data_IF_051670247524
#
_entry.id   IF_051670247524
#
_cell.length_a   1.000
_cell.length_b   1.000
_cell.length_c   1.000
_cell.angle_alpha   90.00
_cell.angle_beta   90.00
_cell.angle_gamma   90.00
#
_symmetry.space_group_name_H-M   'P 1'
#
loop_
_entity.id
_entity.type
_entity.pdbx_description
1 polymer ?
#
# COMPACT_ATOMS: atom_id res chain seq x y z
N UNK A 1 15.07 19.33 -13.01
CA UNK A 1 14.89 17.99 -12.64
C UNK A 1 14.31 17.53 -11.31
N UNK A 2 14.33 17.22 -10.51
CA UNK A 2 14.08 17.26 -9.00
C UNK A 2 12.77 18.03 -8.86
N UNK A 3 12.66 19.54 -9.51
CA UNK A 3 11.22 19.93 -8.84
C UNK A 3 10.47 19.88 -10.67
N UNK A 4 10.78 19.33 -11.35
CA UNK A 4 9.48 18.76 -12.26
C UNK A 4 9.15 17.10 -11.84
N UNK A 5 9.81 16.61 -11.35
CA UNK A 5 9.55 15.28 -10.71
C UNK A 5 8.24 15.86 -9.59
N UNK A 6 8.70 16.39 -8.43
CA UNK A 6 7.54 16.81 -7.28
C UNK A 6 6.10 17.54 -8.03
N UNK A 7 6.83 18.67 -8.67
CA UNK A 7 5.48 19.15 -9.56
C UNK A 7 4.87 18.41 -9.97
N UNK A 8 5.08 16.74 -11.05
CA UNK A 8 4.29 15.76 -11.71
C UNK A 8 3.18 14.93 -10.38
N UNK A 9 4.37 15.19 -9.47
CA UNK A 9 3.69 14.20 -7.90
C UNK A 9 2.62 14.71 -7.63
N UNK A 10 2.53 16.27 -7.34
CA UNK A 10 1.59 17.11 -6.30
C UNK A 10 0.35 17.32 -7.75
N UNK A 11 0.30 17.48 -9.05
CA UNK A 11 -0.81 17.01 -10.40
C UNK A 11 -1.37 16.07 -10.15
N UNK A 12 -0.72 14.47 -10.08
CA UNK A 12 -1.16 13.59 -9.94
C UNK A 12 -1.84 13.15 -8.43
N UNK A 13 -1.72 13.46 -7.60
CA UNK A 13 -2.16 13.57 -6.15
C UNK A 13 -3.14 14.47 -6.48
N UNK A 14 -3.38 15.71 -6.57
CA UNK A 14 -4.49 16.86 -6.86
C UNK A 14 -5.74 16.35 -8.15
N UNK A 15 -5.04 15.47 -9.01
CA UNK A 15 -5.95 14.74 -10.14
C UNK A 15 -6.84 13.95 -9.41
N UNK A 16 -6.02 13.07 -8.72
CA UNK A 16 -6.64 12.30 -7.97
C UNK A 16 -8.10 12.60 -6.92
N UNK A 17 -7.47 13.54 -5.98
CA UNK A 17 -8.59 13.71 -5.15
C UNK A 17 -9.78 14.57 -6.03
N UNK A 18 -10.17 14.78 -7.36
CA UNK A 18 -11.27 15.62 -7.37
C UNK A 18 -11.82 14.53 -7.83
N UNK A 19 -12.03 12.82 -7.95
CA UNK A 19 -12.46 12.26 -8.46
C UNK A 19 -13.61 11.37 -7.22
N UNK A 20 -13.79 11.76 -6.27
CA UNK A 20 -14.16 10.73 -5.29
C UNK A 20 -15.34 11.52 -4.41
N UNK A 21 -16.43 11.77 -4.49
CA UNK A 21 -17.60 11.98 -4.15
C UNK A 21 -19.13 11.09 -4.31
N UNK A 22 -19.02 10.00 -2.98
CA UNK A 22 -20.59 9.55 -3.55
C UNK A 22 -20.20 8.29 -2.74
N UNK A 23 -21.14 8.20 -1.10
CA UNK A 23 -20.67 6.82 -0.59
C UNK A 23 -21.67 5.27 -1.01
N UNK A 24 -21.14 4.77 -1.86
CA UNK A 24 -20.84 3.36 -2.01
C UNK A 24 -19.91 2.73 -2.64
N UNK A 25 -19.53 1.88 -1.51
CA UNK A 25 -18.24 1.62 -1.96
C UNK A 25 -16.63 1.86 -2.54
N UNK A 26 -16.48 3.13 -1.70
CA UNK A 26 -14.97 3.60 -1.88
C UNK A 26 -14.33 3.08 -2.78
N UNK A 27 -13.88 3.58 -3.90
CA UNK A 27 -12.77 2.80 -5.06
C UNK A 27 -11.58 2.61 -4.36
N UNK A 28 -11.17 4.02 -3.21
CA UNK A 28 -10.01 3.86 -2.44
C UNK A 28 -9.73 2.52 -1.25
N UNK A 29 -10.82 2.39 -1.10
CA UNK A 29 -10.22 0.96 -0.19
C UNK A 29 -10.16 -0.33 -1.20
N UNK A 30 -10.69 -0.14 -2.17
CA UNK A 30 -10.02 -1.43 -3.28
C UNK A 30 -8.84 -1.11 -3.39
N UNK A 31 -8.36 0.17 -3.94
CA UNK A 31 -7.34 0.46 -4.33
C UNK A 31 -6.02 0.52 -3.04
N UNK A 32 -6.68 0.60 -2.02
CA UNK A 32 -5.86 0.73 -0.81
C UNK A 32 -5.10 -1.05 -0.62
N UNK A 33 -6.41 -1.69 -0.86
CA UNK A 33 -6.35 -2.97 -0.52
C UNK A 33 -5.33 -3.79 -1.61
N UNK A 34 -5.29 -3.32 -3.30
CA UNK A 34 -5.11 -3.96 -4.24
C UNK A 34 -3.32 -3.84 -3.54
N UNK A 35 -3.23 -2.38 -3.19
CA UNK A 35 -1.95 -1.68 -3.01
C UNK A 35 -1.24 -2.58 -1.59
N UNK A 36 -2.30 -3.08 -0.95
CA UNK A 36 -1.65 -4.06 0.69
C UNK A 36 -1.29 -5.69 0.20
N UNK A 37 -1.91 -6.18 -0.96
CA UNK A 37 -1.55 -7.35 -1.09
C UNK A 37 -0.78 -7.19 -2.34
N UNK A 38 -0.13 -5.96 -3.01
CA UNK A 38 1.21 -6.15 -3.72
C UNK A 38 2.18 -5.93 -2.68
N UNK A 39 2.04 -5.24 -1.96
CA UNK A 39 3.12 -5.25 -0.71
C UNK A 39 3.59 -6.61 -0.10
N UNK A 40 2.03 -7.78 -0.31
CA UNK A 40 3.01 -9.11 0.51
C UNK A 40 3.24 -9.52 0.16
N UNK A 41 3.20 -9.68 -1.94
CA UNK A 41 4.01 -10.28 -2.36
C UNK A 41 5.16 -10.01 -2.70
N UNK A 42 5.99 -8.37 -2.65
CA UNK A 42 7.16 -7.68 -2.27
C UNK A 42 7.46 -8.45 -1.61
N UNK A 43 7.05 -8.40 -0.06
CA UNK A 43 7.47 -9.16 1.23
C UNK A 43 7.93 -10.83 0.72
N UNK A 44 6.96 -11.44 0.42
CA UNK A 44 7.44 -12.69 0.09
C UNK A 44 8.41 -12.78 -0.93
N UNK A 45 8.48 -12.45 -2.09
CA UNK A 45 9.34 -12.23 -2.69
C UNK A 45 11.07 -11.87 -2.27
N UNK A 46 10.90 -10.63 -1.06
CA UNK A 46 12.10 -10.74 -0.42
C UNK A 46 12.65 -11.74 0.45
N UNK A 47 11.42 -12.34 1.04
CA UNK A 47 11.89 -13.26 1.97
C UNK A 47 12.46 -14.69 0.96
N UNK A 48 12.55 -15.11 -0.38
CA UNK A 48 12.60 -15.61 -0.70
C UNK A 48 14.10 -15.58 -1.27
N UNK A 49 14.49 -14.23 -1.74
CA UNK A 49 15.69 -14.19 -2.24
C UNK A 49 16.86 -13.43 -0.71
N UNK A 50 15.90 -13.14 0.70
CA UNK A 50 17.35 -12.92 1.75
C UNK A 50 16.88 -14.09 2.50
N UNK A 51 17.31 -14.65 3.13
CA UNK A 51 17.86 -16.15 3.90
C UNK A 51 17.97 -15.33 5.30
N UNK A 52 18.33 -14.53 5.34
CA UNK A 52 18.72 -13.44 6.27
C UNK A 52 17.19 -12.09 6.82
N UNK A 53 17.23 -12.18 7.86
CA UNK A 53 15.92 -11.34 8.61
C UNK A 53 14.47 -11.41 8.46
N UNK A 54 14.69 -12.72 8.04
CA UNK A 54 13.29 -13.53 7.78
C UNK A 54 12.12 -13.23 8.64
N UNK A 55 12.21 -13.52 10.00
CA UNK A 55 11.42 -12.69 10.88
C UNK A 55 11.10 -11.21 11.17
N UNK A 56 12.11 -10.28 10.81
CA UNK A 56 11.53 -8.73 10.75
C UNK A 56 10.36 -8.66 9.33
N UNK A 57 10.89 -9.66 8.36
CA UNK A 57 10.23 -9.97 7.31
C UNK A 57 8.76 -10.31 7.24
N UNK A 58 8.73 -11.25 8.29
CA UNK A 58 7.71 -12.64 8.40
C UNK A 58 6.54 -11.48 9.30
N UNK A 59 7.50 -10.63 10.30
CA UNK A 59 6.81 -10.03 11.03
C UNK A 59 5.93 -8.53 10.29
N UNK A 60 6.72 -7.40 9.50
CA UNK A 60 6.56 -6.93 8.47
C UNK A 60 4.61 -7.51 7.57
N UNK A 61 5.33 -8.75 7.08
CA UNK A 61 3.99 -9.66 6.47
C UNK A 61 3.09 -9.62 7.38
N UNK A 62 2.81 -9.83 8.29
CA UNK A 62 1.71 -10.22 9.76
C UNK A 62 0.83 -8.66 9.78
N UNK A 63 1.77 -7.76 9.65
CA UNK A 63 1.13 -6.33 9.63
C UNK A 63 0.33 -6.18 8.41
N UNK A 64 1.47 -6.33 7.45
CA UNK A 64 0.24 -6.22 5.80
C UNK A 64 -0.96 -7.19 5.88
N UNK A 65 -1.08 -8.40 6.39
CA UNK A 65 -2.15 -9.39 7.04
C UNK A 65 -3.43 -8.67 7.58
N UNK A 66 -2.86 -7.52 8.64
CA UNK A 66 -3.65 -7.33 9.84
C UNK A 66 -4.10 -6.11 8.48
N UNK A 67 -3.26 -5.21 7.76
CA UNK A 67 -3.87 -4.14 6.99
C UNK A 67 -5.43 -4.36 6.33
N UNK A 68 -5.00 -5.86 5.52
CA UNK A 68 -5.80 -6.42 4.59
C UNK A 68 -6.90 -7.16 5.21
N UNK A 69 -6.91 -7.08 6.32
CA UNK A 69 -8.54 -7.50 6.70
C UNK A 69 -8.97 -6.14 7.37
N UNK A 70 -8.44 -5.34 7.97
CA UNK A 70 -8.63 -3.57 8.23
C UNK A 70 -9.68 -3.32 7.01
N UNK A 71 -8.81 -3.51 5.93
CA UNK A 71 -9.49 -2.99 4.56
C UNK A 71 -10.78 -3.74 3.86
N UNK A 72 -11.08 -4.79 4.42
CA UNK A 72 -11.99 -5.64 4.28
C UNK A 72 -13.16 -5.90 5.42
N UNK A 73 -12.92 -5.03 6.61
CA UNK A 73 -13.54 -4.80 7.35
C UNK A 73 -14.59 -3.37 7.06
N UNK A 74 -13.96 -2.67 6.65
CA UNK A 74 -14.20 -1.45 6.24
C UNK A 74 -15.00 -1.66 5.13
N UNK A 75 -15.37 -2.75 4.30
CA UNK A 75 -16.11 -2.91 2.81
C UNK A 75 -15.18 -3.00 1.61
N UNK A 76 -13.53 -2.79 1.67
CA UNK A 76 -12.92 -3.21 0.54
C UNK A 76 -12.92 -4.78 0.22
N UNK A 77 -14.22 -5.17 -0.12
CA UNK A 77 -14.65 -6.19 -0.80
C UNK A 77 -15.05 -6.80 -2.22
N UNK A 78 -14.81 -5.67 -3.11
CA UNK A 78 -15.20 -6.28 -4.44
C UNK A 78 -14.19 -7.21 -5.13
N UNK A 79 -14.67 -8.57 -6.10
CA UNK A 79 -13.80 -9.00 -6.78
C UNK A 79 -13.17 -8.12 -7.62
N UNK A 80 -11.44 -7.88 -6.77
CA UNK A 80 -10.60 -7.35 -7.81
C UNK A 80 -10.70 -8.68 -8.74
N UNK A 81 -10.53 -8.27 -10.11
CA UNK A 81 -10.20 -10.04 -10.59
C UNK A 81 -8.48 -9.65 -10.75
N UNK A 82 -8.02 -10.96 -10.14
CA UNK A 82 -6.68 -11.54 -9.48
C UNK A 82 -6.05 -10.82 -10.54
N UNK A 83 -5.73 -9.06 -10.29
CA UNK A 83 -4.34 -8.61 -11.18
C UNK A 83 -3.39 -9.78 -11.17
N UNK A 84 -3.22 -10.25 -12.45
CA UNK A 84 -1.88 -11.08 -12.45
C UNK A 84 -0.59 -10.20 -11.98
N UNK A 85 -0.17 -10.60 -11.09
CA UNK A 85 1.11 -9.93 -10.68
C UNK A 85 2.73 -10.61 -11.87
N UNK A 86 1.78 -11.29 -13.10
CA UNK A 86 2.73 -11.41 -14.05
C UNK A 86 3.25 -9.86 -14.64
N UNK A 87 2.78 -8.72 -14.61
CA UNK A 87 3.07 -7.66 -15.40
C UNK A 87 3.99 -6.94 -15.11
N UNK A 88 4.24 -6.46 -13.66
CA UNK A 88 5.04 -5.98 -13.21
C UNK A 88 6.24 -5.79 -12.55
N UNK A 89 7.27 -5.81 -13.56
CA UNK A 89 9.04 -5.35 -13.35
C UNK A 89 9.51 -6.78 -13.05
N UNK A 90 10.00 -7.41 -14.15
CA UNK A 90 11.24 -8.30 -13.71
C UNK A 90 12.46 -7.34 -13.69
N UNK A 91 13.26 -7.11 -12.99
CA UNK A 91 14.57 -6.68 -12.70
C UNK A 91 14.44 -5.33 -11.83
N UNK A 92 13.40 -4.91 -11.53
CA UNK A 92 13.64 -4.18 -9.69
C UNK A 92 13.83 -4.74 -8.28
N UNK A 93 14.49 -4.07 -7.59
CA UNK A 93 14.61 -4.49 -6.28
C UNK A 93 13.57 -4.69 -5.48
N UNK A 94 12.38 -5.45 -5.10
CA UNK A 94 11.50 -5.46 -4.60
C UNK A 94 11.14 -4.79 -3.22
N UNK A 95 12.42 -4.67 -2.13
CA UNK A 95 12.21 -3.52 -1.20
C UNK A 95 12.21 -1.68 -2.15
N UNK A 96 12.81 -1.44 -3.32
CA UNK A 96 12.40 -0.37 -3.59
C UNK A 96 10.77 -0.43 -4.17
N UNK A 97 10.34 -1.06 -4.59
CA UNK A 97 9.14 -1.45 -5.22
C UNK A 97 7.98 -1.46 -3.79
N UNK A 98 8.55 -2.21 -2.21
CA UNK A 98 7.81 -1.89 -1.43
C UNK A 98 7.88 -0.15 -0.58
N UNK A 99 8.54 0.37 -0.64
CA UNK A 99 8.79 1.41 -0.54
C UNK A 99 7.74 2.74 -1.53
N UNK A 100 7.56 2.36 -2.92
CA UNK A 100 6.98 3.31 -3.43
C UNK A 100 5.11 2.77 -3.11
N UNK A 101 4.85 1.56 -3.28
CA UNK A 101 3.63 1.33 -2.63
C UNK A 101 3.22 1.95 -1.61
N UNK A 102 4.45 1.58 -0.23
CA UNK A 102 3.92 2.21 1.00
C UNK A 102 3.47 3.99 1.33
N UNK A 103 4.25 4.48 0.13
CA UNK A 103 4.12 5.88 -0.25
C UNK A 103 2.77 5.98 -0.83
N UNK A 104 2.23 5.72 -2.05
CA UNK A 104 0.87 5.03 -2.66
C UNK A 104 0.03 4.93 -1.34
N UNK A 105 0.07 3.96 -0.47
CA UNK A 105 -0.82 3.87 0.43
C UNK A 105 -0.95 4.48 1.24
N UNK A 106 0.03 5.24 1.90
CA UNK A 106 -0.23 6.46 2.65
C UNK A 106 -1.03 8.22 1.88
N UNK A 107 -0.94 8.11 0.74
CA UNK A 107 -1.64 8.49 0.10
C UNK A 107 -3.14 8.66 -0.20
N UNK A 108 -3.39 7.08 -0.56
CA UNK A 108 -4.75 6.82 -0.67
C UNK A 108 -5.16 7.14 0.89
N UNK A 109 -4.51 6.36 1.92
CA UNK A 109 -5.65 6.50 3.43
C UNK A 109 -5.59 7.59 3.74
N UNK A 110 -5.18 8.75 3.34
CA UNK A 110 -5.27 10.33 4.05
C UNK A 110 -6.24 10.78 2.89
N UNK A 111 -6.85 10.47 1.34
CA UNK A 111 -7.94 10.33 0.85
C UNK A 111 -8.91 9.68 1.56
N UNK A 112 -9.17 8.50 2.08
CA UNK A 112 -9.77 8.21 2.53
C UNK A 112 -10.14 8.61 4.29
N UNK A 113 -9.53 9.37 4.72
CA UNK A 113 -9.57 9.95 6.24
C UNK A 113 -10.18 11.28 5.73
N UNK A 114 -9.79 11.94 4.53
CA UNK A 114 -10.71 12.90 4.37
C UNK A 114 -12.12 13.29 3.94
N UNK A 115 -12.46 11.92 3.33
CA UNK A 115 -13.61 10.89 3.15
C UNK A 115 -14.30 11.19 4.73
N UNK A 116 -13.96 10.82 5.66
CA UNK A 116 -14.51 10.94 7.26
C UNK A 116 -14.27 9.12 7.05
N UNK A 117 -13.75 8.66 7.19
CA UNK A 117 -13.40 6.93 7.03
C UNK A 117 -12.29 6.80 8.36
N UNK A 118 -12.62 6.40 9.28
CA UNK A 118 -12.21 6.01 10.47
C UNK A 118 -11.23 4.82 10.18
N UNK A 119 -9.78 5.44 10.11
CA UNK A 119 -8.62 4.56 9.91
C UNK A 119 -7.95 3.82 10.66
N UNK A 120 -8.01 4.33 12.30
CA UNK A 120 -7.21 4.18 13.31
C UNK A 120 -6.47 3.11 13.29
N UNK A 121 -6.92 1.85 12.99
CA UNK A 121 -6.20 0.30 13.38
C UNK A 121 -5.84 0.34 12.09
N UNK A 122 -5.80 0.63 11.25
CA UNK A 122 -5.15 0.38 9.63
C UNK A 122 -3.66 1.48 9.95
N UNK A 123 -4.22 2.48 10.40
CA UNK A 123 -2.68 3.42 10.42
C UNK A 123 -1.75 3.11 11.34
N UNK A 124 -2.19 2.50 12.58
CA UNK A 124 -1.32 2.06 13.52
C UNK A 124 -0.64 0.65 13.21
N UNK A 125 -1.71 0.17 11.96
CA UNK A 125 -0.91 -1.15 11.55
C UNK A 125 0.32 -0.65 10.48
N UNK A 126 0.57 0.59 9.62
CA UNK A 126 0.68 1.07 8.75
C UNK A 126 2.22 1.51 9.17
N UNK A 127 1.93 2.34 10.64
CA UNK A 127 2.85 3.22 10.87
C UNK A 127 3.95 2.38 11.46
N UNK A 128 3.96 1.24 11.88
CA UNK A 128 4.50 0.23 12.30
C UNK A 128 5.08 -0.60 11.00
N UNK A 129 4.34 -0.95 10.24
CA UNK A 129 5.27 -1.30 8.83
C UNK A 129 6.25 -0.30 8.26
N UNK A 130 5.90 1.00 8.37
CA UNK A 130 6.80 1.79 7.74
C UNK A 130 8.37 2.00 8.63
N UNK A 131 8.00 1.64 10.76
CA UNK A 131 8.88 1.73 11.17
C UNK A 131 9.98 0.53 10.99
N UNK A 132 9.47 -0.33 10.43
CA UNK A 132 10.10 -2.06 10.30
C UNK A 132 10.74 -2.02 8.56
N UNK A 133 9.98 -1.49 8.01
CA UNK A 133 10.84 -1.04 6.43
C UNK A 133 11.89 -0.61 6.80
N UNK A 134 12.46 1.18 7.59
CA UNK A 134 13.18 2.09 7.71
C UNK A 134 14.74 0.86 7.63
N UNK A 135 14.03 -0.20 8.97
CA UNK A 135 15.49 -1.00 9.22
C UNK A 135 16.22 -1.81 8.05
N UNK A 136 15.33 -2.21 6.95
CA UNK A 136 15.81 -3.19 6.22
C UNK A 136 16.51 -1.98 4.92
N UNK A 137 16.54 -1.05 4.89
CA UNK A 137 17.25 -0.32 4.05
C UNK A 137 18.64 -0.09 4.15
#
# INVERSE_FOLDING_TARGET
MENDYMESLARAYNARLHHITGAAESPLLEEARDIVERQIACIDQMMSMYKQNTRALAYLKSLKQASERELISLGAGGKIPSYTLASQERGKNPFNTLVDLQIDLFITLDTLKGEGITLTNLMDCEMRALGFMSLLG
#
